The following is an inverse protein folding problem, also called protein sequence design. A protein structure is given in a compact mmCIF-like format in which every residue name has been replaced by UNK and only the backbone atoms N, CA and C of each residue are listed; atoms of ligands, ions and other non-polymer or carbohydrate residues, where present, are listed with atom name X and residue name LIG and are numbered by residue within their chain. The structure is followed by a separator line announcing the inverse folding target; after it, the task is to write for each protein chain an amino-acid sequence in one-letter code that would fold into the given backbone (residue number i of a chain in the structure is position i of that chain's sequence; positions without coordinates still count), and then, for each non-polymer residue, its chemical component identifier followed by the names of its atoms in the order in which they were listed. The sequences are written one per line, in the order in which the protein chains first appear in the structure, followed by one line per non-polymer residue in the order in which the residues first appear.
data_IF_935434828604
#
_entry.id   IF_935434828604
#
_cell.length_a   1.000
_cell.length_b   1.000
_cell.length_c   1.000
_cell.angle_alpha   90.00
_cell.angle_beta   90.00
_cell.angle_gamma   90.00
#
_symmetry.space_group_name_H-M   'P 1'
#
loop_
_entity.id
_entity.type
_entity.pdbx_description
1 polymer ?
#
# COMPACT_ATOMS: atom_id res chain seq x y z
N UNK A 1 -44.16 -32.50 86.67
CA UNK A 1 -45.63 -31.52 86.88
C UNK A 1 -45.19 -30.05 86.58
N UNK A 2 -46.19 -29.73 86.09
CA UNK A 2 -46.74 -28.34 85.75
C UNK A 2 -45.88 -27.14 85.37
N UNK A 3 -45.54 -26.50 84.18
CA UNK A 3 -46.79 -25.66 83.57
C UNK A 3 -47.43 -24.29 84.25
N UNK A 4 -46.34 -23.31 83.77
CA UNK A 4 -47.04 -22.16 83.96
C UNK A 4 -46.76 -20.80 82.81
N UNK A 5 -47.16 -21.08 81.54
CA UNK A 5 -48.12 -19.94 81.49
C UNK A 5 -47.27 -18.33 81.12
N UNK A 6 -47.25 -18.02 79.63
CA UNK A 6 -48.02 -16.72 79.50
C UNK A 6 -48.85 -16.73 78.02
N UNK A 7 -50.13 -16.93 77.76
CA UNK A 7 -50.67 -16.14 77.14
C UNK A 7 -50.81 -15.54 75.72
N UNK A 8 -51.58 -15.60 75.10
CA UNK A 8 -53.01 -15.10 74.31
C UNK A 8 -51.99 -14.37 72.98
N UNK A 9 -52.49 -14.17 72.03
CA UNK A 9 -53.24 -14.89 71.06
C UNK A 9 -52.83 -14.38 69.84
N UNK A 10 -53.66 -14.97 68.25
CA UNK A 10 -53.34 -14.97 67.28
C UNK A 10 -53.48 -14.39 66.13
N UNK A 11 -52.37 -14.37 65.06
CA UNK A 11 -52.24 -13.80 63.87
C UNK A 11 -53.79 -12.80 63.12
N UNK A 12 -52.85 -12.04 61.73
CA UNK A 12 -52.86 -12.71 60.67
C UNK A 12 -51.58 -12.45 60.16
N UNK A 13 -51.46 -13.54 58.78
CA UNK A 13 -50.33 -13.31 57.84
C UNK A 13 -49.90 -12.26 57.41
N UNK A 14 -48.41 -11.66 57.25
CA UNK A 14 -47.87 -11.16 56.75
C UNK A 14 -47.49 -11.39 55.45
N UNK A 15 -48.88 -11.14 54.71
CA UNK A 15 -48.69 -11.68 52.85
C UNK A 15 -47.44 -11.90 51.99
N UNK A 16 -47.02 -12.64 51.65
CA UNK A 16 -45.35 -12.58 50.95
C UNK A 16 -45.75 -10.77 50.16
N UNK A 17 -44.76 -10.28 49.64
CA UNK A 17 -44.79 -8.49 49.28
C UNK A 17 -44.58 -9.60 47.67
N UNK A 18 -45.56 -9.40 46.91
CA UNK A 18 -44.78 -9.52 45.39
C UNK A 18 -44.81 -8.81 44.99
N UNK A 19 -43.18 -9.18 44.39
CA UNK A 19 -42.31 -8.69 44.05
C UNK A 19 -42.84 -8.29 42.70
N UNK A 20 -43.09 -6.92 42.37
CA UNK A 20 -43.19 -6.57 41.02
C UNK A 20 -42.14 -6.92 40.22
N UNK A 21 -42.16 -7.38 39.03
CA UNK A 21 -41.18 -7.44 38.25
C UNK A 21 -40.73 -6.10 38.17
N UNK A 22 -39.41 -6.10 38.44
CA UNK A 22 -38.47 -4.43 38.58
C UNK A 22 -38.26 -4.90 37.01
N UNK A 23 -38.58 -3.34 36.14
CA UNK A 23 -38.25 -3.24 35.11
C UNK A 23 -37.48 -3.82 34.77
N UNK A 24 -36.87 -4.65 33.50
CA UNK A 24 -36.29 -5.52 33.28
C UNK A 24 -34.68 -5.03 33.83
N UNK A 25 -33.58 -5.16 34.34
CA UNK A 25 -32.04 -5.14 33.68
C UNK A 25 -32.04 -4.93 32.40
N UNK A 26 -31.50 -3.42 31.80
CA UNK A 26 -31.19 -3.87 30.43
C UNK A 26 -30.51 -5.25 30.70
N UNK A 27 -30.67 -6.22 29.75
CA UNK A 27 -29.37 -7.05 29.32
C UNK A 27 -28.63 -6.39 28.97
N UNK A 28 -27.34 -7.46 29.44
CA UNK A 28 -25.99 -7.25 29.06
C UNK A 28 -26.06 -7.40 27.27
N UNK A 29 -26.23 -6.64 26.43
CA UNK A 29 -26.39 -6.72 25.12
C UNK A 29 -26.02 -4.99 24.75
N UNK A 30 -26.14 -4.57 25.64
CA UNK A 30 -25.82 -3.03 25.62
C UNK A 30 -24.51 -2.30 25.68
N UNK A 31 -23.56 -3.25 25.19
CA UNK A 31 -22.14 -2.81 24.75
C UNK A 31 -21.22 -3.91 24.09
N UNK A 32 -21.70 -4.36 23.11
CA UNK A 32 -21.55 -5.13 21.97
C UNK A 32 -21.09 -4.01 21.54
N UNK A 33 -19.79 -3.34 21.19
CA UNK A 33 -19.31 -2.76 20.34
C UNK A 33 -19.78 -3.14 18.61
N UNK A 34 -20.40 -2.55 18.11
CA UNK A 34 -20.44 -3.15 16.62
C UNK A 34 -19.46 -3.31 16.01
N UNK A 35 -19.48 -4.55 15.53
CA UNK A 35 -17.95 -5.37 15.03
C UNK A 35 -17.86 -4.68 13.88
N UNK A 36 -18.62 -4.21 13.18
CA UNK A 36 -18.18 -3.26 12.14
C UNK A 36 -17.39 -2.08 12.57
N UNK A 37 -17.81 -1.26 13.55
CA UNK A 37 -17.33 -0.18 14.15
C UNK A 37 -15.84 -0.31 15.10
N UNK A 38 -15.92 -1.31 15.24
CA UNK A 38 -14.36 -2.09 15.74
C UNK A 38 -13.35 -2.28 15.15
N UNK A 39 -13.81 -3.47 14.17
CA UNK A 39 -13.33 -3.58 12.64
C UNK A 39 -12.58 -1.93 11.70
N UNK A 40 -13.12 -1.05 11.53
CA UNK A 40 -13.42 0.16 10.90
C UNK A 40 -12.16 1.04 11.81
N UNK A 41 -12.42 1.18 13.43
CA UNK A 41 -11.13 1.95 13.89
C UNK A 41 -10.12 1.15 13.76
N UNK A 42 -10.06 -0.69 13.95
CA UNK A 42 -8.67 -1.12 13.93
C UNK A 42 -7.86 -0.92 12.42
N UNK A 43 -9.04 -0.74 11.61
CA UNK A 43 -8.12 -0.28 10.57
C UNK A 43 -7.34 0.86 9.65
N UNK A 44 -8.25 1.27 10.25
CA UNK A 44 -7.67 3.64 10.28
C UNK A 44 -6.50 3.28 11.18
N UNK A 45 -6.35 2.91 12.14
CA UNK A 45 -5.22 2.99 13.71
C UNK A 45 -4.36 2.35 12.71
N UNK A 46 -4.16 1.15 12.18
CA UNK A 46 -3.17 0.05 11.73
C UNK A 46 -2.76 0.80 10.46
N UNK A 47 -3.33 1.84 9.21
CA UNK A 47 -3.10 2.60 8.70
C UNK A 47 -2.16 3.62 9.09
N UNK A 48 -2.68 4.63 9.70
CA UNK A 48 -2.04 5.69 10.88
C UNK A 48 -1.14 4.97 11.60
N UNK A 49 -0.29 4.07 11.89
CA UNK A 49 0.08 3.46 12.57
C UNK A 49 1.44 3.16 11.81
N UNK A 50 1.33 3.13 10.50
CA UNK A 50 2.10 1.91 9.47
C UNK A 50 2.54 1.21 9.66
N UNK A 51 1.82 0.23 10.27
CA UNK A 51 1.78 -0.89 10.43
C UNK A 51 1.74 -2.28 9.26
N UNK A 52 1.60 -1.58 8.39
CA UNK A 52 1.13 -1.87 7.03
C UNK A 52 2.08 -2.12 6.30
N UNK A 53 2.32 -3.12 6.29
CA UNK A 53 4.11 -3.33 5.27
C UNK A 53 4.22 -3.42 3.97
N UNK A 54 3.24 -3.38 3.41
CA UNK A 54 3.11 -3.25 1.61
C UNK A 54 2.06 -2.18 1.22
N UNK A 55 1.78 -1.70 -0.10
CA UNK A 55 1.18 -1.14 -0.75
C UNK A 55 -0.25 -1.94 -1.23
N UNK A 56 -0.01 -3.19 -1.40
CA UNK A 56 -1.46 -4.17 -1.84
C UNK A 56 -1.71 -4.68 -0.54
N UNK A 57 -0.96 -4.62 1.08
CA UNK A 57 -1.96 -4.56 2.14
C UNK A 57 -2.58 -3.06 2.41
N UNK A 58 -2.15 -2.15 1.94
CA UNK A 58 -2.66 -0.96 2.13
C UNK A 58 -3.84 -0.63 1.54
N UNK A 59 -3.29 -1.43 0.23
CA UNK A 59 -4.99 -1.84 -0.90
C UNK A 59 -5.84 -2.75 -0.71
N UNK A 60 -5.50 -3.73 0.27
CA UNK A 60 -6.66 -4.31 0.89
C UNK A 60 -7.34 -3.82 1.84
N UNK A 61 -6.45 -3.60 2.83
CA UNK A 61 -7.53 -2.52 4.08
C UNK A 61 -8.14 -1.72 3.86
N UNK A 62 -7.59 -0.93 2.74
CA UNK A 62 -8.50 0.16 2.19
C UNK A 62 -9.72 -0.17 1.25
N UNK A 63 -9.77 -1.07 0.88
CA UNK A 63 -10.77 -2.16 -0.46
C UNK A 63 -12.07 -2.29 0.80
N UNK A 64 -11.50 -3.03 2.55
CA UNK A 64 -12.07 -3.80 3.46
C UNK A 64 -12.71 -2.14 4.06
N UNK A 65 -12.25 -1.41 3.84
CA UNK A 65 -12.46 0.65 4.91
C UNK A 65 -13.97 1.01 4.46
N UNK A 66 -13.67 1.02 3.01
CA UNK A 66 -14.21 1.63 1.79
C UNK A 66 -16.40 1.44 2.41
N UNK A 67 -16.30 0.00 2.16
CA UNK A 67 -17.88 -0.36 2.67
C UNK A 67 -18.40 -0.64 3.94
N UNK A 68 -17.21 -0.77 4.50
CA UNK A 68 -17.34 -0.10 6.20
C UNK A 68 -17.73 1.40 6.17
N UNK A 69 -16.93 2.28 5.80
CA UNK A 69 -17.60 3.76 6.31
C UNK A 69 -18.78 3.66 5.34
N UNK A 70 -19.66 3.35 4.33
CA UNK A 70 -20.88 3.16 3.76
C UNK A 70 -21.76 3.19 4.58
N UNK A 71 -21.44 2.16 5.94
CA UNK A 71 -22.38 1.53 6.24
C UNK A 71 -22.62 2.40 7.61
N UNK A 72 -21.24 2.48 8.45
CA UNK A 72 -21.02 2.94 10.07
C UNK A 72 -20.06 4.46 9.69
N UNK A 73 -20.39 4.99 8.39
CA UNK A 73 -20.08 6.03 8.91
C UNK A 73 -20.38 7.11 9.45
N UNK A 74 -21.57 7.12 9.56
CA UNK A 74 -22.34 8.44 10.50
C UNK A 74 -21.93 8.38 11.94
N UNK A 75 -21.40 6.76 12.83
CA UNK A 75 -21.50 6.62 13.96
C UNK A 75 -19.22 6.90 13.99
N UNK A 76 -18.88 6.70 12.96
CA UNK A 76 -17.50 7.48 13.02
C UNK A 76 -17.45 9.02 13.27
N UNK A 77 -15.98 9.01 14.26
CA UNK A 77 -16.05 10.32 14.42
C UNK A 77 -15.46 11.63 13.23
N UNK A 78 -15.53 12.74 13.20
CA UNK A 78 -15.54 13.35 11.84
C UNK A 78 -13.82 13.26 11.61
N UNK A 79 -13.05 13.18 13.06
CA UNK A 79 -11.71 13.04 12.37
C UNK A 79 -11.66 11.47 11.70
N UNK A 80 -12.10 10.64 12.57
CA UNK A 80 -11.40 8.74 12.26
C UNK A 80 -12.28 8.73 10.74
N UNK A 81 -13.30 9.54 10.16
CA UNK A 81 -13.57 9.89 8.82
C UNK A 81 -12.65 10.36 8.03
N UNK A 82 -12.02 11.48 8.49
CA UNK A 82 -11.72 12.30 7.46
C UNK A 82 -10.09 11.40 7.17
N UNK A 83 -9.27 10.93 8.46
CA UNK A 83 -8.39 9.66 8.35
C UNK A 83 -8.56 8.72 7.10
N UNK A 84 -9.72 8.22 7.60
CA UNK A 84 -10.48 6.98 6.38
C UNK A 84 -10.01 7.40 5.47
N UNK A 85 -11.41 8.80 4.75
CA UNK A 85 -11.34 9.32 3.81
C UNK A 85 -10.27 9.61 2.69
N UNK A 86 -9.16 9.97 4.02
CA UNK A 86 -7.37 10.05 3.33
C UNK A 86 -7.07 9.10 2.41
N UNK A 87 -7.02 7.84 3.40
CA UNK A 87 -6.11 6.48 2.68
C UNK A 87 -7.39 6.17 1.99
N UNK A 88 -8.46 6.36 1.42
CA UNK A 88 -9.13 6.11 -0.10
C UNK A 88 -8.98 6.82 -0.70
N UNK A 89 -8.64 8.40 -0.55
CA UNK A 89 -8.33 9.04 -2.03
C UNK A 89 -6.68 8.74 -2.27
N UNK A 90 -6.16 8.33 -1.56
CA UNK A 90 -4.93 8.14 -1.66
C UNK A 90 -4.09 6.74 -1.97
N UNK A 91 -5.15 5.97 -2.42
CA UNK A 91 -5.12 4.96 -2.54
C UNK A 91 -5.65 4.75 -3.99
N UNK A 92 -5.11 4.82 -5.29
CA UNK A 92 -5.97 4.85 -6.59
C UNK A 92 -6.54 3.20 -6.94
N UNK A 93 -7.97 3.30 -6.54
CA UNK A 93 -8.90 2.21 -7.27
C UNK A 93 -8.22 2.00 -8.49
N UNK A 94 -8.38 0.30 -8.97
CA UNK A 94 -7.87 0.16 -10.43
C UNK A 94 -8.77 0.41 -11.26
N UNK A 95 -7.75 1.68 -12.26
CA UNK A 95 -9.16 2.24 -13.03
C UNK A 95 -9.25 1.46 -14.42
N UNK A 96 -10.98 0.88 -14.58
CA UNK A 96 -10.82 0.68 -15.89
C UNK A 96 -10.63 1.88 -16.95
N UNK A 97 -10.58 1.74 -18.12
CA UNK A 97 -10.32 2.74 -18.88
C UNK A 97 -11.50 3.51 -19.24
N UNK A 98 -11.57 4.70 -19.17
CA UNK A 98 -12.70 5.42 -19.20
C UNK A 98 -12.54 6.97 -19.65
N UNK A 99 -12.32 7.45 -20.56
CA UNK A 99 -12.30 8.51 -21.27
C UNK A 99 -11.64 9.99 -20.32
N UNK A 100 -10.82 10.75 -20.48
CA UNK A 100 -9.80 11.67 -19.87
C UNK A 100 -11.23 12.75 -19.59
N UNK A 101 -12.13 13.28 -18.61
CA UNK A 101 -12.27 14.30 -17.95
C UNK A 101 -11.44 14.85 -16.78
N UNK A 102 -10.70 16.41 -17.49
CA UNK A 102 -10.05 16.89 -16.72
C UNK A 102 -9.90 17.07 -15.46
N UNK A 103 -9.36 16.95 -14.48
CA UNK A 103 -8.47 17.43 -13.17
C UNK A 103 -7.95 18.58 -12.93
N UNK A 104 -8.27 19.22 -11.79
CA UNK A 104 -7.44 20.79 -11.65
C UNK A 104 -6.02 20.56 -11.40
N UNK A 105 -5.37 21.32 -11.24
CA UNK A 105 -3.68 21.77 -11.51
C UNK A 105 -3.41 21.38 -10.37
N UNK A 106 -3.04 20.08 -10.24
CA UNK A 106 -1.81 19.59 -9.12
C UNK A 106 -0.50 20.54 -9.84
N UNK A 107 0.01 21.13 -8.90
CA UNK A 107 1.63 21.55 -9.41
C UNK A 107 2.17 21.23 -9.83
N UNK A 108 2.39 20.30 -11.39
CA UNK A 108 3.21 19.87 -12.37
C UNK A 108 4.47 20.43 -12.06
N UNK A 109 5.70 20.19 -11.46
CA UNK A 109 6.62 19.97 -11.19
C UNK A 109 7.10 19.58 -13.16
N UNK A 110 7.62 20.44 -13.52
CA UNK A 110 7.54 20.25 -15.10
C UNK A 110 8.36 19.39 -15.01
N UNK A 111 7.25 18.40 -15.68
CA UNK A 111 7.66 17.03 -16.07
C UNK A 111 8.49 16.98 -17.34
N UNK A 112 9.71 16.17 -17.49
CA UNK A 112 10.94 16.23 -18.50
C UNK A 112 10.05 16.29 -20.26
N UNK A 113 10.85 17.00 -20.47
CA UNK A 113 9.97 17.01 -21.84
C UNK A 113 9.90 15.87 -22.34
N UNK A 114 9.25 15.25 -23.74
CA UNK A 114 8.98 13.70 -23.91
C UNK A 114 10.26 13.74 -24.62
N UNK A 115 10.60 14.32 -25.57
CA UNK A 115 11.68 14.22 -26.47
C UNK A 115 13.19 14.27 -25.95
N UNK A 116 13.42 15.01 -24.66
CA UNK A 116 14.25 15.14 -23.45
C UNK A 116 14.70 13.67 -22.89
N UNK A 117 13.29 13.22 -22.87
CA UNK A 117 12.78 11.73 -22.01
C UNK A 117 14.08 10.75 -22.62
N UNK A 118 13.23 10.74 -23.84
CA UNK A 118 13.54 9.46 -24.72
C UNK A 118 15.01 9.82 -25.28
N UNK A 119 15.60 11.13 -25.55
CA UNK A 119 16.84 11.08 -25.86
C UNK A 119 17.80 10.64 -24.34
N UNK A 120 17.74 10.81 -23.49
CA UNK A 120 17.89 10.53 -22.03
C UNK A 120 17.98 8.51 -21.64
N UNK A 121 16.83 8.18 -22.41
CA UNK A 121 16.63 6.93 -22.13
C UNK A 121 17.38 6.13 -23.67
N UNK A 122 17.47 6.44 -24.42
CA UNK A 122 18.59 6.24 -24.99
C UNK A 122 19.98 5.76 -24.98
N UNK A 123 20.38 7.19 -24.42
CA UNK A 123 21.35 7.04 -23.94
C UNK A 123 21.76 6.39 -22.30
N UNK A 124 20.95 6.29 -21.25
CA UNK A 124 21.22 5.38 -20.73
C UNK A 124 20.97 3.83 -20.86
N UNK A 125 20.33 3.29 -21.76
CA UNK A 125 20.27 2.28 -22.84
C UNK A 125 21.85 2.09 -23.00
N UNK A 126 22.22 3.08 -23.98
CA UNK A 126 23.29 2.41 -24.69
C UNK A 126 24.39 2.21 -23.79
N UNK A 127 24.71 3.04 -22.22
CA UNK A 127 25.53 3.02 -21.59
C UNK A 127 25.32 1.36 -20.54
N UNK A 128 23.96 0.99 -20.16
CA UNK A 128 23.95 -0.33 -20.25
C UNK A 128 24.38 -0.95 -20.69
N UNK A 129 24.05 -1.18 -21.59
CA UNK A 129 24.39 -2.31 -23.19
C UNK A 129 25.99 -2.60 -22.75
N UNK A 130 26.17 -1.45 -22.44
CA UNK A 130 27.97 -1.14 -22.54
C UNK A 130 28.31 -1.95 -21.34
N UNK A 131 27.61 -1.49 -19.96
CA UNK A 131 27.72 -2.20 -18.65
C UNK A 131 27.80 -3.93 -18.42
N UNK A 132 26.20 -4.15 -19.28
CA UNK A 132 26.13 -5.02 -19.88
C UNK A 132 27.33 -6.36 -19.83
N UNK A 133 27.99 -5.77 -21.32
CA UNK A 133 29.27 -6.28 -21.82
C UNK A 133 30.30 -6.34 -21.41
N UNK A 134 30.23 -5.53 -20.12
CA UNK A 134 31.59 -5.74 -19.62
C UNK A 134 31.49 -6.40 -18.26
N UNK A 135 30.28 -6.86 -18.23
CA UNK A 135 29.94 -7.23 -16.63
C UNK A 135 30.24 -6.79 -15.38
N UNK A 136 29.58 -5.17 -15.80
CA UNK A 136 29.61 -4.63 -14.43
C UNK A 136 28.22 -3.94 -14.01
N UNK A 137 28.23 -3.99 -12.56
CA UNK A 137 26.91 -3.53 -12.30
C UNK A 137 26.94 -1.60 -12.11
N UNK A 138 26.58 -0.99 -12.98
CA UNK A 138 26.84 0.51 -13.13
C UNK A 138 25.72 1.18 -11.84
N UNK A 139 25.96 1.94 -10.82
CA UNK A 139 25.08 2.67 -10.23
C UNK A 139 24.86 4.09 -10.74
N UNK A 140 23.76 4.60 -10.34
CA UNK A 140 23.15 5.86 -10.74
C UNK A 140 23.69 6.98 -10.90
N UNK A 141 24.69 7.25 -9.80
CA UNK A 141 25.68 8.60 -9.72
C UNK A 141 26.43 8.47 -10.76
N UNK A 142 26.85 7.41 -11.00
CA UNK A 142 28.23 6.84 -12.06
C UNK A 142 27.72 7.11 -13.44
N UNK A 143 26.07 6.94 -13.60
CA UNK A 143 25.63 7.46 -15.22
C UNK A 143 25.47 8.96 -15.73
N UNK A 144 25.27 9.45 -14.01
CA UNK A 144 24.91 10.81 -14.40
C UNK A 144 26.18 11.26 -14.53
N UNK A 145 27.52 11.06 -13.88
CA UNK A 145 28.88 11.33 -14.21
C UNK A 145 29.06 11.26 -15.60
N UNK A 146 29.02 10.19 -15.96
CA UNK A 146 29.49 9.43 -17.30
C UNK A 146 28.75 10.15 -18.17
N UNK A 147 27.31 10.44 -18.00
CA UNK A 147 26.42 10.97 -19.22
C UNK A 147 26.42 12.59 -19.14
N UNK A 148 26.72 13.22 -17.80
CA UNK A 148 26.73 14.53 -18.15
C UNK A 148 25.26 14.99 -18.18
N UNK A 149 25.64 15.93 -19.38
CA UNK A 149 24.09 16.67 -20.09
C UNK A 149 23.11 16.09 -20.79
N UNK A 150 23.76 14.75 -20.74
CA UNK A 150 22.72 13.50 -21.68
C UNK A 150 21.71 13.01 -20.62
N UNK A 151 22.02 13.53 -19.41
CA UNK A 151 21.02 12.83 -18.33
C UNK A 151 21.10 13.97 -17.24
N UNK A 152 19.87 14.71 -17.86
CA UNK A 152 19.39 16.02 -17.45
C UNK A 152 18.86 15.36 -15.26
N UNK A 153 19.11 16.64 -14.53
CA UNK A 153 18.25 16.01 -13.17
C UNK A 153 16.71 15.91 -13.49
N UNK A 154 16.57 14.69 -12.62
CA UNK A 154 15.21 14.69 -12.96
C UNK A 154 14.47 13.90 -11.54
N UNK A 155 12.83 14.15 -11.51
CA UNK A 155 12.21 13.51 -10.49
C UNK A 155 12.21 12.42 -10.70
N UNK A 156 12.25 12.32 -9.07
CA UNK A 156 12.13 10.20 -9.05
C UNK A 156 11.23 9.56 -9.87
N UNK A 157 9.54 10.66 -10.59
CA UNK A 157 8.81 9.81 -11.01
C UNK A 157 9.30 10.08 -12.83
N UNK A 158 9.94 10.56 -13.00
CA UNK A 158 11.22 11.36 -14.09
C UNK A 158 11.94 10.04 -14.43
N UNK A 159 12.52 9.91 -13.42
CA UNK A 159 13.29 8.20 -13.16
C UNK A 159 12.93 7.28 -13.91
N UNK A 160 11.74 6.83 -13.15
CA UNK A 160 10.30 5.91 -13.14
C UNK A 160 10.24 5.63 -14.60
N UNK A 161 9.71 6.92 -15.74
CA UNK A 161 9.71 7.12 -16.65
C UNK A 161 10.57 7.21 -17.20
N UNK A 162 12.06 7.14 -17.33
CA UNK A 162 13.40 6.99 -18.23
C UNK A 162 13.55 5.47 -18.30
N UNK A 163 13.13 4.72 -16.84
CA UNK A 163 13.35 3.50 -16.76
C UNK A 163 12.54 2.56 -17.46
N UNK A 164 11.08 2.80 -17.53
CA UNK A 164 10.51 2.22 -18.59
C UNK A 164 10.74 2.70 -19.64
N UNK A 165 10.90 3.67 -20.21
CA UNK A 165 12.03 4.17 -21.98
C UNK A 165 12.89 3.36 -22.26
N UNK A 166 13.68 3.22 -21.41
CA UNK A 166 14.74 2.33 -21.50
C UNK A 166 14.45 0.99 -21.84
N UNK A 167 13.39 0.12 -21.46
CA UNK A 167 13.27 -1.29 -21.73
C UNK A 167 12.34 -1.08 -22.50
N UNK A 168 11.55 -0.41 -23.04
CA UNK A 168 10.65 -0.01 -24.03
C UNK A 168 10.92 -1.23 -25.38
N UNK A 169 11.97 -1.53 -25.61
CA UNK A 169 12.61 -2.59 -26.82
C UNK A 169 12.88 -3.76 -26.19
N UNK A 170 12.89 -4.42 -24.84
CA UNK A 170 13.35 -4.83 -24.32
C UNK A 170 11.98 -6.62 -24.26
N UNK A 171 12.43 -7.54 -24.96
CA UNK A 171 11.41 -8.67 -25.26
C UNK A 171 11.40 -9.09 -24.04
N UNK A 172 9.87 -9.61 -24.12
CA UNK A 172 9.50 -10.14 -22.60
C UNK A 172 9.48 -11.32 -21.75
N UNK A 173 10.58 -12.00 -22.58
CA UNK A 173 11.23 -13.37 -22.62
C UNK A 173 12.84 -12.91 -21.93
N UNK A 174 13.19 -11.98 -21.79
CA UNK A 174 14.45 -10.97 -21.60
C UNK A 174 14.26 -10.28 -20.11
N UNK A 175 15.31 -10.43 -19.25
CA UNK A 175 15.39 -9.28 -18.13
C UNK A 175 15.79 -8.38 -18.42
N UNK A 176 15.05 -7.04 -17.82
CA UNK A 176 15.21 -5.90 -18.09
C UNK A 176 16.70 -5.25 -17.84
N UNK A 177 17.41 -4.20 -18.83
CA UNK A 177 18.15 -3.45 -18.33
C UNK A 177 18.40 -2.61 -16.94
N UNK A 178 17.07 -2.31 -17.06
CA UNK A 178 17.11 -1.53 -15.59
C UNK A 178 17.27 -2.21 -14.27
N UNK A 179 17.12 -3.73 -14.34
CA UNK A 179 17.73 -4.60 -13.29
C UNK A 179 19.22 -4.23 -12.60
N UNK A 180 19.96 -3.92 -13.49
CA UNK A 180 21.75 -3.72 -13.15
C UNK A 180 21.04 -2.31 -12.27
N UNK A 181 21.01 -1.27 -12.55
CA UNK A 181 20.75 -0.66 -12.02
C UNK A 181 19.83 -0.42 -10.45
N UNK A 182 18.69 -1.37 -10.83
CA UNK A 182 18.06 -1.63 -8.92
C UNK A 182 18.82 -2.42 -8.38
N UNK A 183 19.59 -3.38 -8.87
CA UNK A 183 20.72 -3.84 -8.14
C UNK A 183 21.87 -3.43 -7.44
N UNK A 184 22.36 -2.56 -8.25
CA UNK A 184 22.99 -1.58 -7.21
C UNK A 184 23.16 -0.56 -6.30
N UNK A 185 21.21 0.31 -6.74
CA UNK A 185 20.67 1.18 -5.74
C UNK A 185 19.70 0.50 -5.54
N UNK A 186 19.16 1.32 -4.34
CA UNK A 186 18.26 0.63 -3.27
C UNK A 186 17.13 2.09 -3.68
N UNK A 187 17.54 3.20 -4.04
CA UNK A 187 16.29 3.80 -4.19
C UNK A 187 15.99 3.79 -6.17
N UNK A 188 16.45 2.75 -6.78
CA UNK A 188 15.76 2.57 -8.10
C UNK A 188 15.19 1.00 -7.79
N UNK A 189 15.56 0.15 -7.10
CA UNK A 189 15.06 -1.06 -6.71
C UNK A 189 13.08 -1.10 -5.58
N UNK A 190 13.41 0.32 -5.06
CA UNK A 190 12.02 0.48 -4.90
C UNK A 190 11.13 0.71 -5.82
N UNK A 191 11.54 0.90 -6.93
CA UNK A 191 10.86 1.62 -8.34
C UNK A 191 10.72 0.47 -9.12
N UNK A 192 11.53 -0.53 -9.21
CA UNK A 192 11.59 -1.52 -10.23
C UNK A 192 10.38 -2.63 -10.38
N UNK A 193 9.45 -2.26 -9.30
CA UNK A 193 8.22 -3.15 -9.57
C UNK A 193 7.41 -2.37 -10.58
N UNK A 194 7.37 -0.88 -10.58
CA UNK A 194 6.65 0.33 -11.29
C UNK A 194 7.41 -0.47 -12.76
N UNK A 195 8.23 -0.60 -13.17
CA UNK A 195 9.35 -0.83 -13.97
C UNK A 195 8.68 -2.40 -15.02
N UNK A 196 8.85 -2.89 -13.90
CA UNK A 196 8.34 -4.38 -14.25
C UNK A 196 6.95 -4.66 -15.00
N UNK A 197 6.41 -3.65 -14.06
CA UNK A 197 4.99 -3.89 -14.06
C UNK A 197 4.36 -2.99 -15.49
N UNK A 198 5.12 -2.02 -15.80
CA UNK A 198 4.83 -1.22 -17.31
C UNK A 198 5.27 -2.35 -18.16
N UNK A 199 6.05 -3.07 -18.00
CA UNK A 199 6.73 -3.86 -19.40
C UNK A 199 6.05 -5.16 -19.14
N UNK A 200 5.03 -5.52 -18.41
CA UNK A 200 4.30 -7.19 -18.70
C UNK A 200 4.73 -8.01 -17.55
N UNK A 201 5.53 -7.37 -16.89
CA UNK A 201 6.19 -8.42 -15.94
C UNK A 201 5.98 -8.92 -14.22
N UNK A 202 5.59 -9.86 -13.79
CA UNK A 202 5.31 -9.92 -12.49
C UNK A 202 6.69 -10.05 -11.42
N UNK A 203 6.83 -9.40 -10.74
CA UNK A 203 8.01 -9.24 -9.72
C UNK A 203 6.95 -9.47 -8.32
N UNK A 204 7.95 -10.58 -7.25
CA UNK A 204 7.93 -10.18 -5.78
C UNK A 204 7.34 -8.57 -5.46
N UNK A 205 6.76 -8.76 -4.12
CA UNK A 205 6.48 -7.11 -3.36
C UNK A 205 7.74 -7.24 -2.78
N UNK A 206 7.94 -8.43 -1.88
CA UNK A 206 9.20 -8.73 -0.77
C UNK A 206 10.28 -8.38 -1.00
N UNK A 207 11.20 -7.58 -0.65
CA UNK A 207 12.97 -6.56 -0.83
C UNK A 207 13.23 -7.42 -1.30
N UNK A 208 13.37 -8.82 0.13
CA UNK A 208 14.52 -10.29 0.01
C UNK A 208 14.14 -10.41 -1.50
N UNK A 209 12.79 -11.12 -1.88
CA UNK A 209 12.90 -11.76 -2.91
C UNK A 209 13.25 -10.96 -3.97
N UNK A 210 12.39 -9.64 -4.10
CA UNK A 210 13.12 -9.15 -5.34
C UNK A 210 14.22 -8.91 -5.50
N UNK A 211 15.54 -9.01 -4.45
CA UNK A 211 17.02 -8.65 -4.49
C UNK A 211 17.47 -10.18 -5.46
N UNK A 212 16.89 -11.22 -5.05
CA UNK A 212 17.23 -12.99 -5.02
C UNK A 212 16.77 -12.46 -7.25
N UNK A 213 15.31 -12.04 -7.47
CA UNK A 213 15.47 -11.66 -8.87
C UNK A 213 16.00 -11.32 -9.77
N UNK A 214 16.30 -9.62 -8.52
CA UNK A 214 17.20 -8.78 -9.57
C UNK A 214 18.71 -9.40 -9.71
N UNK A 215 19.22 -10.12 -8.67
CA UNK A 215 20.84 -10.98 -9.23
C UNK A 215 20.56 -11.91 -10.14
N UNK A 216 19.47 -12.44 -10.11
CA UNK A 216 19.16 -13.41 -11.28
C UNK A 216 19.28 -12.75 -12.65
N UNK A 217 18.20 -11.20 -12.52
CA UNK A 217 18.24 -10.91 -14.23
C UNK A 217 19.45 -9.70 -14.31
N UNK A 218 20.00 -9.71 -13.40
CA UNK A 218 21.66 -9.46 -13.80
C UNK A 218 22.31 -10.13 -14.48
N UNK A 219 22.29 -11.42 -13.97
CA UNK A 219 22.96 -12.70 -14.27
C UNK A 219 22.29 -13.01 -15.76
N UNK A 220 20.76 -13.43 -16.41
CA UNK A 220 20.90 -12.97 -17.24
C UNK A 220 20.88 -12.17 -18.50
N UNK A 221 21.01 -11.16 -17.72
CA UNK A 221 21.37 -9.57 -18.92
C UNK A 221 23.14 -10.02 -19.06
N UNK A 222 23.87 -10.75 -18.28
CA UNK A 222 25.29 -10.35 -18.51
C UNK A 222 25.69 -11.51 -19.77
N UNK A 223 24.72 -12.80 -19.60
CA UNK A 223 24.58 -13.99 -20.48
C UNK A 223 24.28 -13.37 -22.21
N UNK A 224 23.22 -12.48 -22.04
CA UNK A 224 22.73 -11.77 -23.27
C UNK A 224 23.65 -11.21 -24.08
N UNK A 225 24.30 -10.38 -23.20
CA UNK A 225 25.11 -9.21 -23.79
C UNK A 225 26.52 -9.71 -23.83
N UNK A 226 26.79 -10.84 -23.63
CA UNK A 226 28.48 -11.44 -23.72
C UNK A 226 28.69 -12.03 -25.10
N UNK A 227 27.50 -12.27 -25.74
CA UNK A 227 27.58 -12.76 -26.74
C UNK A 227 26.89 -11.69 -28.09
N UNK A 228 26.28 -10.92 -27.64
CA UNK A 228 25.71 -9.59 -28.67
C UNK A 228 26.40 -8.31 -29.16
#
# INVERSE_FOLDING_TARGET
MAAARRLRRPTPPARPATRAPRPGRPSSQERAEDPALKKARRLIRRLNQGDVRSAREERRIVKSLAPLLEEIGDRLSALERRDAQSWIDRVPAPRTPAKPAAPAPRQEEPSLEPDKLRAAAAAVRGALKKAAREQTVPTWERLEQQLGSALPKMTADDQVRLLIAVDEGTPGDQALLSSLLAASDSGLRRHYPAVAAASGLDVPDDEGDLRDVLEADVQQVYDHWRHA
#
